data_IF_765551087138
#
_entry.id   IF_765551087138
#
_cell.length_a   1.000
_cell.length_b   1.000
_cell.length_c   1.000
_cell.angle_alpha   90.00
_cell.angle_beta   90.00
_cell.angle_gamma   90.00
#
_symmetry.space_group_name_H-M   'P 1'
#
loop_
_entity.id
_entity.type
_entity.pdbx_description
1 polymer ?
#
# COMPACT_ATOMS: atom_id res chain seq x y z
N UNK A 1 -4.35 13.33 5.97
CA UNK A 1 -4.97 12.27 4.73
C UNK A 1 -4.36 11.03 5.37
N UNK A 2 -5.61 10.66 5.17
CA UNK A 2 -5.84 9.15 5.64
C UNK A 2 -5.96 8.21 4.26
N UNK A 3 -5.15 7.36 4.75
CA UNK A 3 -4.55 6.10 3.26
C UNK A 3 -5.01 4.79 4.21
N UNK A 4 -5.99 3.57 3.45
CA UNK A 4 -6.29 2.68 3.61
C UNK A 4 -5.90 1.59 2.76
N UNK A 5 -5.22 0.36 3.33
CA UNK A 5 -5.02 -0.80 2.66
C UNK A 5 -6.10 -1.67 2.76
N UNK A 6 -6.53 -2.40 1.58
CA UNK A 6 -7.24 -3.46 1.78
C UNK A 6 -6.81 -4.57 0.61
N UNK A 7 -6.95 -5.62 1.33
CA UNK A 7 -6.84 -7.20 1.01
C UNK A 7 -7.85 -7.72 0.12
N UNK A 8 -7.44 -8.52 -0.86
CA UNK A 8 -8.33 -9.57 -1.88
C UNK A 8 -7.65 -10.46 -1.88
N UNK A 9 -8.71 -12.03 -2.36
CA UNK A 9 -8.10 -13.14 -2.44
C UNK A 9 -7.54 -13.26 -4.15
N UNK A 10 -8.04 -12.32 -5.02
CA UNK A 10 -8.22 -12.26 -6.32
C UNK A 10 -8.04 -11.17 -7.15
N UNK A 11 -7.54 -11.21 -8.26
CA UNK A 11 -7.76 -10.06 -9.50
C UNK A 11 -9.27 -10.02 -9.25
N UNK A 12 -10.81 -10.73 -8.84
CA UNK A 12 -11.66 -10.54 -8.81
C UNK A 12 -12.21 -9.42 -8.13
N UNK A 13 -10.84 -9.06 -6.90
CA UNK A 13 -11.39 -7.79 -5.98
C UNK A 13 -12.28 -8.83 -4.90
N UNK A 14 -12.73 -10.29 -4.40
CA UNK A 14 -13.14 -10.64 -3.65
C UNK A 14 -12.89 -10.75 -2.21
N UNK A 15 -13.47 -11.07 -1.48
CA UNK A 15 -12.86 -11.34 0.43
C UNK A 15 -12.19 -10.03 1.02
N UNK A 16 -12.94 -8.90 0.70
CA UNK A 16 -12.28 -7.57 0.73
C UNK A 16 -11.99 -7.20 2.25
N UNK A 17 -10.79 -6.87 2.60
CA UNK A 17 -10.55 -6.95 4.46
C UNK A 17 -9.82 -5.98 4.54
N UNK A 18 -10.18 -5.31 4.91
CA UNK A 18 -9.16 -3.73 5.79
C UNK A 18 -7.61 -4.39 6.30
N UNK A 19 -6.83 -4.57 6.30
CA UNK A 19 -5.28 -4.49 6.52
C UNK A 19 -4.87 -3.64 7.42
N UNK A 20 -4.57 -2.29 7.25
CA UNK A 20 -4.48 -1.09 7.54
C UNK A 20 -4.96 -0.11 7.67
N UNK A 21 -4.89 0.78 8.70
CA UNK A 21 -5.21 2.42 7.64
C UNK A 21 -4.27 3.02 8.53
N UNK A 22 -3.71 3.82 7.92
CA UNK A 22 -2.06 4.90 8.04
C UNK A 22 -2.51 6.22 7.72
N UNK A 23 -2.18 7.11 8.34
CA UNK A 23 -2.06 8.40 8.45
C UNK A 23 -0.52 9.62 8.73
N UNK A 24 -0.66 10.23 8.10
CA UNK A 24 0.87 11.00 8.52
C UNK A 24 0.32 11.96 9.58
N UNK A 25 0.62 11.49 10.73
CA UNK A 25 -0.36 12.29 11.97
C UNK A 25 -0.95 11.94 13.26
N UNK A 26 -2.29 12.04 13.55
CA UNK A 26 -2.72 11.35 14.99
C UNK A 26 -3.47 10.39 14.26
N UNK A 27 -4.11 9.16 15.05
CA UNK A 27 -4.95 8.71 14.72
C UNK A 27 -5.46 7.66 15.78
N UNK A 28 -6.68 7.79 16.65
CA UNK A 28 -7.15 6.95 17.12
C UNK A 28 -7.47 5.47 17.23
N UNK A 29 -6.58 4.96 18.53
CA UNK A 29 -6.08 3.57 18.13
C UNK A 29 -5.08 3.23 18.00
N UNK A 30 -4.10 4.18 17.54
CA UNK A 30 -2.96 3.24 16.25
C UNK A 30 -2.23 2.39 17.28
N UNK A 31 -1.54 1.41 16.77
CA UNK A 31 -0.50 0.44 17.18
C UNK A 31 0.52 0.28 15.95
N UNK A 32 1.37 1.27 15.92
CA UNK A 32 2.39 1.39 15.00
C UNK A 32 3.40 0.11 15.61
N UNK A 33 3.66 -0.62 14.11
CA UNK A 33 4.53 -1.76 14.57
C UNK A 33 5.66 -1.57 14.02
N UNK A 34 7.09 -1.65 14.23
CA UNK A 34 8.35 -1.86 13.79
C UNK A 34 8.73 -3.25 14.14
N UNK A 35 9.38 -4.02 13.35
CA UNK A 35 9.65 -5.12 13.31
C UNK A 35 11.53 -4.99 12.86
N UNK A 36 11.95 -4.07 13.28
CA UNK A 36 13.24 -3.93 12.37
C UNK A 36 13.78 -3.78 11.25
N UNK A 37 13.34 -3.37 10.68
CA UNK A 37 13.58 -3.57 8.98
C UNK A 37 13.99 -1.85 8.90
N UNK A 38 15.59 -1.66 8.58
CA UNK A 38 16.13 -0.48 8.23
C UNK A 38 15.40 0.35 7.38
N UNK A 39 15.50 1.49 7.98
CA UNK A 39 14.65 2.79 6.82
C UNK A 39 13.50 3.07 7.69
N UNK A 40 13.42 3.67 8.55
CA UNK A 40 11.97 4.32 9.23
C UNK A 40 12.52 5.70 9.51
N UNK A 41 12.77 6.61 8.79
CA UNK A 41 11.97 8.02 8.55
C UNK A 41 10.78 8.62 8.44
N UNK A 42 9.94 7.57 8.34
CA UNK A 42 8.39 8.02 8.34
C UNK A 42 7.63 8.33 10.09
N UNK A 43 6.47 9.01 9.88
CA UNK A 43 6.11 9.15 10.98
C UNK A 43 5.39 8.30 11.12
N UNK A 44 4.83 7.49 12.54
CA UNK A 44 4.91 5.91 13.47
C UNK A 44 3.41 5.69 12.70
N UNK A 45 2.64 6.89 12.80
CA UNK A 45 1.16 6.13 12.20
C UNK A 45 1.25 6.02 10.30
N UNK A 46 2.33 6.39 9.54
CA UNK A 46 2.45 6.65 8.71
C UNK A 46 3.22 5.10 7.71
N UNK A 47 3.45 4.78 8.58
CA UNK A 47 4.13 3.34 7.80
C UNK A 47 4.09 2.13 9.37
N UNK A 48 3.69 0.76 8.56
CA UNK A 48 3.24 -0.39 9.41
C UNK A 48 4.49 -1.10 8.77
N UNK A 49 5.00 -2.14 9.93
CA UNK A 49 5.56 -3.21 9.23
C UNK A 49 4.80 -4.65 10.04
N UNK A 50 4.21 -5.82 8.85
CA UNK A 50 4.27 -6.97 9.49
C UNK A 50 4.36 -8.43 8.43
N UNK A 51 4.06 -9.58 8.78
CA UNK A 51 4.78 -10.66 8.31
C UNK A 51 3.72 -10.59 7.16
N UNK A 52 4.05 -11.44 6.16
CA UNK A 52 3.25 -11.51 4.86
C UNK A 52 3.23 -13.53 4.38
N UNK A 53 2.86 -13.73 3.75
CA UNK A 53 2.87 -15.43 3.14
C UNK A 53 3.87 -15.17 1.95
N UNK A 54 5.09 -15.61 2.10
CA UNK A 54 5.55 -15.62 0.89
C UNK A 54 5.02 -16.55 -0.29
N UNK A 55 5.63 -16.36 -1.47
CA UNK A 55 5.64 -17.54 -2.68
C UNK A 55 3.32 -17.37 -3.01
N UNK A 56 2.89 -16.24 -2.25
CA UNK A 56 1.24 -16.04 -2.80
C UNK A 56 1.42 -15.39 -3.11
N UNK A 57 0.74 -14.96 -4.30
CA UNK A 57 0.70 -13.32 -4.99
C UNK A 57 -0.43 -13.11 -3.84
N UNK A 58 -0.48 -11.31 -3.56
CA UNK A 58 -1.20 -10.74 -2.81
C UNK A 58 -1.82 -9.25 -3.69
N UNK A 59 -2.96 -9.33 -3.06
CA UNK A 59 -3.29 -8.50 -4.09
C UNK A 59 -4.22 -7.16 -3.30
N UNK A 60 -3.87 -5.75 -3.40
CA UNK A 60 -3.75 -4.73 -2.52
C UNK A 60 -4.40 -3.42 -3.04
N UNK A 61 -5.02 -3.11 -3.01
CA UNK A 61 -5.80 -1.69 -3.38
C UNK A 61 -5.54 -0.94 -2.23
N UNK A 62 -4.86 0.32 -2.22
CA UNK A 62 -4.06 1.61 -1.51
C UNK A 62 -5.33 2.97 -1.80
N UNK A 63 -5.70 2.85 -1.06
CA UNK A 63 -7.42 4.62 -1.28
C UNK A 63 -6.57 5.02 -0.09
N UNK A 64 -6.36 6.42 -0.92
CA UNK A 64 -6.26 8.12 -0.37
C UNK A 64 -7.18 8.55 -0.15
N UNK A 65 -7.43 8.98 0.80
CA UNK A 65 -8.70 10.33 1.16
C UNK A 65 -7.73 11.89 1.54
N UNK A 66 -8.38 12.84 1.73
CA UNK A 66 -7.67 14.16 2.26
C UNK A 66 -9.15 14.88 2.10
N UNK A 67 -9.76 15.55 3.03
CA UNK A 67 -11.04 16.85 3.37
C UNK A 67 -10.09 17.82 3.51
N UNK A 68 -10.21 18.93 3.63
CA UNK A 68 -10.29 20.36 4.01
C UNK A 68 -11.22 21.21 3.24
N UNK A 69 -11.77 21.60 1.99
CA UNK A 69 -12.31 22.29 1.01
C UNK A 69 -12.44 21.05 -0.45
N UNK A 70 -11.78 20.83 -1.19
CA UNK A 70 -11.73 19.40 -2.40
C UNK A 70 -11.76 17.81 -1.46
N UNK A 71 -12.87 17.13 -1.36
CA UNK A 71 -12.33 16.03 -0.95
C UNK A 71 -12.06 15.37 -2.30
N UNK A 72 -10.62 15.19 -2.26
CA UNK A 72 -10.00 13.89 -3.41
C UNK A 72 -9.65 12.67 -2.84
N UNK A 73 -10.03 11.52 -3.78
CA UNK A 73 -9.97 10.16 -3.10
C UNK A 73 -8.97 10.23 -4.90
N UNK A 74 -8.39 8.95 -4.26
CA UNK A 74 -7.55 8.04 -5.38
C UNK A 74 -7.03 6.94 -4.93
N UNK A 75 -7.23 6.07 -5.56
CA UNK A 75 -6.90 4.45 -5.44
C UNK A 75 -5.66 3.70 -6.34
N UNK A 76 -4.83 3.16 -5.68
CA UNK A 76 -4.26 2.44 -6.77
C UNK A 76 -4.42 0.57 -6.83
N UNK A 77 -4.36 0.02 -7.13
CA UNK A 77 -4.40 -1.53 -7.60
C UNK A 77 -3.19 -2.35 -7.54
N UNK A 78 -2.33 -3.25 -6.73
CA UNK A 78 -1.49 -3.93 -7.32
C UNK A 78 -1.56 -5.42 -6.86
N UNK A 79 -0.92 -6.17 -7.63
CA UNK A 79 -0.41 -7.66 -7.41
C UNK A 79 0.87 -7.98 -7.19
N UNK A 80 1.03 -8.80 -6.63
CA UNK A 80 2.74 -8.50 -6.20
C UNK A 80 2.86 -10.18 -5.30
N UNK A 81 3.97 -10.73 -5.33
CA UNK A 81 3.77 -11.97 -4.89
C UNK A 81 5.69 -11.57 -4.13
N UNK A 82 5.37 -11.86 -3.02
CA UNK A 82 6.65 -11.23 -2.44
C UNK A 82 7.47 -12.93 -2.16
N UNK A 83 8.67 -13.06 -2.21
CA UNK A 83 10.01 -14.17 -2.11
C UNK A 83 10.15 -14.38 -0.45
N UNK A 84 10.38 -15.50 0.36
CA UNK A 84 10.68 -16.00 1.47
C UNK A 84 12.53 -15.59 1.60
N UNK A 85 12.45 -14.76 2.68
CA UNK A 85 13.99 -13.97 2.98
C UNK A 85 13.93 -13.02 2.80
N UNK A 86 13.08 -11.81 2.13
CA UNK A 86 13.47 -10.61 1.50
C UNK A 86 12.16 -9.69 2.33
N UNK A 87 13.50 -8.62 2.49
CA UNK A 87 12.40 -7.57 2.66
C UNK A 87 11.81 -6.48 1.96
N UNK A 88 10.65 -5.87 2.05
CA UNK A 88 9.95 -5.07 0.90
C UNK A 88 9.02 -4.34 1.85
N UNK A 89 9.21 -2.84 0.64
CA UNK A 89 8.69 -1.62 1.12
C UNK A 89 7.71 -1.38 -0.06
N UNK A 90 6.49 -1.17 0.20
CA UNK A 90 5.29 -0.90 -0.62
C UNK A 90 5.08 0.77 -0.07
N UNK A 91 5.48 1.76 -1.06
CA UNK A 91 5.27 3.04 -0.45
C UNK A 91 3.98 3.72 -1.21
N UNK A 92 3.05 4.13 -0.57
CA UNK A 92 2.11 5.12 -1.30
C UNK A 92 2.53 5.99 -1.52
N UNK A 93 2.53 6.70 -3.11
CA UNK A 93 2.74 8.12 -2.80
C UNK A 93 1.21 9.14 -3.13
N UNK A 94 1.19 10.19 -2.58
CA UNK A 94 -0.10 10.89 -2.87
C UNK A 94 0.00 12.46 -3.45
N UNK A 95 0.07 12.93 -4.62
CA UNK A 95 0.05 14.40 -4.53
C UNK A 95 -1.05 14.68 -5.32
N UNK A 96 -1.78 15.89 -5.33
CA UNK A 96 -3.23 16.48 -5.99
C UNK A 96 -3.75 15.68 -6.92
N UNK A 97 -4.21 14.60 -5.83
CA UNK A 97 -5.22 13.79 -5.92
C UNK A 97 -4.97 12.72 -7.83
N UNK A 98 -3.73 13.03 -7.44
CA UNK A 98 -3.24 11.83 -7.98
C UNK A 98 -2.24 11.01 -7.27
N UNK A 99 -2.11 9.59 -7.84
CA UNK A 99 -1.40 8.40 -6.29
C UNK A 99 -1.10 7.35 -7.15
N UNK A 100 0.01 6.94 -6.48
CA UNK A 100 1.17 5.75 -7.02
C UNK A 100 0.99 4.85 -6.00
N UNK A 101 1.42 3.56 -6.52
CA UNK A 101 2.14 2.88 -5.41
C UNK A 101 3.22 2.29 -6.01
N UNK A 102 4.61 2.08 -5.09
CA UNK A 102 6.03 1.66 -5.68
C UNK A 102 6.19 0.29 -4.64
N UNK A 103 6.82 -0.87 -4.78
CA UNK A 103 7.31 -1.68 -4.76
C UNK A 103 8.76 -1.67 -4.23
N UNK A 104 9.47 -1.87 -3.10
CA UNK A 104 10.94 -1.80 -3.42
C UNK A 104 11.02 -3.59 -2.65
N UNK A 105 12.52 -4.04 -3.04
CA UNK A 105 13.17 -4.93 -2.49
C UNK A 105 14.00 -4.35 -1.70
N UNK A 106 14.27 -4.36 -0.28
CA UNK A 106 15.38 -3.74 0.41
C UNK A 106 16.52 -4.70 0.38
N UNK A 107 17.20 -3.94 0.60
CA UNK A 107 18.76 -4.85 0.16
C UNK A 107 19.94 -4.52 1.13
N UNK A 108 21.39 -5.38 1.66
CA UNK A 108 22.11 -3.93 1.77
C UNK A 108 23.17 -4.09 1.02
N UNK A 109 23.43 -2.72 0.73
CA UNK A 109 24.80 -2.90 -0.42
C UNK A 109 25.63 -3.50 0.04
N UNK A 110 27.08 -3.09 -0.81
CA UNK A 110 28.61 -3.73 -0.04
C UNK A 110 29.08 -3.07 0.99
N UNK A 111 28.52 -2.33 1.66
CA UNK A 111 29.27 -1.16 2.40
C UNK A 111 27.77 -1.97 3.67
N UNK A 112 27.38 -2.43 3.75
CA UNK A 112 26.19 -2.92 4.92
C UNK A 112 24.90 -1.97 4.96
N UNK A 113 24.80 -1.27 4.06
CA UNK A 113 23.60 0.09 4.18
C UNK A 113 22.46 -0.40 3.55
N UNK A 114 21.26 -0.31 4.11
CA UNK A 114 20.12 -0.84 3.26
C UNK A 114 19.83 0.38 2.10
N UNK A 115 19.57 -0.04 0.64
CA UNK A 115 18.80 0.30 -0.33
C UNK A 115 17.83 -0.81 -0.69
N UNK A 116 17.11 0.71 -1.63
CA UNK A 116 15.82 0.27 -2.21
C UNK A 116 16.22 -0.19 -3.72
N UNK A 117 15.63 -1.59 -3.79
CA UNK A 117 15.45 -1.46 -5.39
C UNK A 117 13.98 -1.75 -6.09
N UNK A 118 13.89 -0.99 -6.92
CA UNK A 118 11.99 -0.45 -6.83
C UNK A 118 11.93 -2.03 -8.32
N UNK A 119 11.20 -2.55 -7.70
CA UNK A 119 10.56 -3.58 -8.65
C UNK A 119 8.86 -3.50 -9.24
N UNK A 120 8.37 -2.51 -9.24
CA UNK A 120 6.98 -2.00 -9.61
C UNK A 120 6.37 -0.51 -9.37
N UNK A 121 6.02 0.30 -10.13
CA UNK A 121 5.22 1.24 -10.07
C UNK A 121 4.09 1.06 -10.82
N UNK A 122 2.99 1.15 -10.08
CA UNK A 122 1.51 1.62 -10.59
C UNK A 122 1.23 2.70 -9.96
N UNK A 123 0.65 3.30 -11.26
CA UNK A 123 -0.49 4.39 -10.95
C UNK A 123 -2.10 4.50 -10.94
N UNK A 124 -2.79 5.20 -10.70
CA UNK A 124 -4.11 5.15 -11.08
C UNK A 124 -5.30 4.58 -11.81
N UNK A 125 -4.33 3.74 -13.01
CA UNK A 125 -4.94 3.03 -13.65
C UNK A 125 -5.42 1.99 -13.56
N UNK A 126 -6.43 1.18 -13.42
CA UNK A 126 -6.54 0.25 -13.05
C UNK A 126 -6.26 -0.77 -14.56
N UNK A 127 -4.88 -1.99 -13.95
CA UNK A 127 -4.37 -2.47 -14.73
C UNK A 127 -5.57 -3.28 -15.85
N UNK A 128 -5.29 -3.69 -17.01
CA UNK A 128 -6.30 -4.74 -17.90
C UNK A 128 -6.30 -5.94 -17.49
N UNK A 129 -5.62 -6.81 -16.24
CA UNK A 129 -5.83 -7.49 -16.26
C UNK A 129 -6.54 -7.84 -14.77
N UNK A 130 -7.15 -6.63 -14.61
CA UNK A 130 -8.46 -6.96 -13.55
C UNK A 130 -9.78 -6.49 -14.21
N UNK A 131 -10.38 -7.52 -13.45
CA UNK A 131 -11.99 -7.45 -13.64
C UNK A 131 -12.37 -6.29 -13.48
N UNK A 132 -13.70 -6.47 -14.35
CA UNK A 132 -14.63 -5.52 -14.57
C UNK A 132 -15.69 -4.93 -13.20
N UNK A 133 -15.36 -5.99 -12.03
CA UNK A 133 -15.95 -6.11 -10.81
C UNK A 133 -14.86 -5.21 -10.07
N UNK A 134 -13.65 -5.68 -9.91
CA UNK A 134 -12.53 -4.94 -9.16
C UNK A 134 -12.92 -3.35 -9.70
N UNK A 135 -12.94 -3.11 -10.59
CA UNK A 135 -13.24 -1.55 -11.71
C UNK A 135 -14.45 -0.89 -10.33
N UNK A 136 -15.16 -1.60 -10.39
CA UNK A 136 -16.53 -0.93 -9.21
C UNK A 136 -16.25 -0.90 -8.16
N UNK A 137 -15.52 -1.93 -7.37
CA UNK A 137 -15.04 -1.70 -6.05
C UNK A 137 -14.64 -0.02 -5.98
N UNK A 138 -13.08 -0.23 -7.14
CA UNK A 138 -12.82 1.01 -7.24
C UNK A 138 -13.25 2.13 -6.89
N UNK A 139 -14.53 2.02 -7.60
CA UNK A 139 -15.43 3.69 -7.64
C UNK A 139 -16.20 3.41 -6.70
N UNK A 140 -15.80 2.74 -5.71
CA UNK A 140 -17.39 2.79 -4.71
C UNK A 140 -16.92 3.91 -3.63
N UNK A 141 -17.39 4.88 -3.83
CA UNK A 141 -17.68 5.88 -2.57
C UNK A 141 -17.95 5.25 -1.49
N UNK A 142 -16.53 5.08 -0.48
CA UNK A 142 -16.84 4.80 1.06
C UNK A 142 -16.46 5.86 1.84
N UNK A 143 -17.53 5.89 2.90
CA UNK A 143 -17.65 7.05 4.12
C UNK A 143 -16.25 6.55 5.03
N UNK A 144 -15.28 7.49 5.43
CA UNK A 144 -14.37 6.82 6.25
C UNK A 144 -14.61 8.13 7.64
#
# INVERSE_FOLDING_TARGET
MVTVVRGYKSKECDDEHEMMRLRNGFVFNSDPRCLGIPLWDYHENGAKEFYIRAGVPQVYMFEGAKGNRIICKCGVVIQHTFEEGKDYEVSYKWNNCNCNVEVYEIRKNIVGNAEKILLQNRDRNLPSDFSKTCLAKFKEVRLY
#
